data_IF_578952977743
#
_entry.id   IF_578952977743
#
_cell.length_a   1.000
_cell.length_b   1.000
_cell.length_c   1.000
_cell.angle_alpha   90.00
_cell.angle_beta   90.00
_cell.angle_gamma   90.00
#
_symmetry.space_group_name_H-M   'P 1'
#
loop_
_entity.id
_entity.type
_entity.pdbx_description
1 polymer ?
#
# COMPACT_ATOMS: atom_id res chain seq x y z
N UNK A 1 5.90 -19.67 -15.80
CA UNK A 1 4.65 -19.32 -16.77
C UNK A 1 4.31 -18.38 -16.16
N UNK A 2 4.01 -17.01 -16.44
CA UNK A 2 3.08 -16.40 -15.45
C UNK A 2 1.83 -16.40 -15.71
N UNK A 3 0.99 -17.75 -15.34
CA UNK A 3 -0.43 -17.88 -15.97
C UNK A 3 -1.31 -16.44 -15.87
N UNK A 4 -1.93 -16.48 -17.01
CA UNK A 4 -2.76 -15.25 -17.81
C UNK A 4 -4.07 -15.78 -16.94
N UNK A 5 -4.24 -16.21 -15.96
CA UNK A 5 -5.74 -16.63 -15.43
C UNK A 5 -6.02 -15.26 -15.16
N UNK A 6 -5.95 -14.31 -14.43
CA UNK A 6 -6.21 -12.95 -14.70
C UNK A 6 -6.89 -12.69 -15.84
N UNK A 7 -6.19 -12.79 -16.72
CA UNK A 7 -6.90 -12.44 -18.58
C UNK A 7 -8.44 -13.12 -18.89
N UNK A 8 -8.77 -14.02 -18.01
CA UNK A 8 -9.86 -14.62 -18.22
C UNK A 8 -10.93 -14.39 -17.56
N UNK A 9 -10.30 -12.95 -16.45
CA UNK A 9 -11.55 -12.40 -15.43
C UNK A 9 -11.96 -10.72 -16.42
N UNK A 10 -13.29 -11.12 -16.17
CA UNK A 10 -13.97 -9.42 -16.98
C UNK A 10 -13.08 -8.27 -15.89
N UNK A 11 -13.41 -8.57 -14.80
CA UNK A 11 -12.67 -7.93 -13.16
C UNK A 11 -11.09 -7.47 -13.46
N UNK A 12 -10.46 -8.23 -13.62
CA UNK A 12 -8.92 -7.96 -13.86
C UNK A 12 -9.12 -7.30 -15.19
N UNK A 13 -9.71 -7.89 -16.13
CA UNK A 13 -9.14 -6.66 -17.53
C UNK A 13 -9.64 -5.46 -17.20
N UNK A 14 -11.23 -5.07 -16.75
CA UNK A 14 -11.47 -3.62 -16.18
C UNK A 14 -10.37 -2.94 -15.69
N UNK A 15 -9.85 -3.75 -14.08
CA UNK A 15 -8.76 -3.22 -13.48
C UNK A 15 -7.88 -2.51 -13.98
N UNK A 16 -6.86 -3.70 -15.29
CA UNK A 16 -5.73 -3.53 -16.43
C UNK A 16 -5.97 -2.04 -17.01
N UNK A 17 -7.18 -1.96 -17.30
CA UNK A 17 -7.46 -0.99 -18.55
C UNK A 17 -7.81 -0.01 -17.88
N UNK A 18 -8.26 0.17 -16.67
CA UNK A 18 -8.46 1.10 -15.51
C UNK A 18 -6.87 1.80 -15.27
N UNK A 19 -5.90 1.14 -15.20
CA UNK A 19 -4.49 1.67 -14.70
C UNK A 19 -3.68 1.77 -15.88
N UNK A 20 -4.01 1.17 -17.43
CA UNK A 20 -3.07 1.78 -18.89
C UNK A 20 -4.04 3.17 -18.87
N UNK A 21 -4.91 3.18 -19.07
CA UNK A 21 -5.76 4.49 -18.85
C UNK A 21 -5.33 5.84 -18.25
N UNK A 22 -4.82 5.12 -16.87
CA UNK A 22 -3.82 6.39 -15.51
C UNK A 22 -2.67 6.71 -15.94
N UNK A 23 -2.20 5.18 -16.08
CA UNK A 23 -0.74 5.71 -16.75
C UNK A 23 -1.00 6.07 -18.01
N UNK A 24 -1.68 6.45 -18.87
CA UNK A 24 -1.81 7.40 -20.01
C UNK A 24 -1.61 8.74 -19.62
N UNK A 25 -3.03 8.48 -18.82
CA UNK A 25 -3.17 10.25 -18.70
C UNK A 25 -1.89 11.04 -17.99
N UNK A 26 -1.38 9.98 -16.89
CA UNK A 26 -0.27 10.93 -15.84
C UNK A 26 0.83 10.83 -16.76
N UNK A 27 1.51 9.67 -17.37
CA UNK A 27 3.28 9.56 -17.52
C UNK A 27 2.92 10.01 -19.50
N UNK A 28 1.87 9.55 -20.09
CA UNK A 28 1.92 10.04 -21.68
C UNK A 28 2.54 8.67 -22.23
N UNK A 29 2.44 7.60 -21.52
CA UNK A 29 3.07 6.35 -22.00
C UNK A 29 1.78 5.17 -21.67
N UNK A 30 1.91 4.93 -23.34
CA UNK A 30 0.84 4.13 -23.81
C UNK A 30 0.90 2.48 -23.48
N UNK A 31 1.06 1.82 -22.37
CA UNK A 31 1.26 -0.03 -21.41
C UNK A 31 0.02 -0.46 -22.17
N UNK A 32 0.97 -1.63 -22.75
CA UNK A 32 -0.44 -2.58 -23.41
C UNK A 32 -0.28 -4.12 -22.82
N UNK A 33 -1.34 -4.89 -22.75
CA UNK A 33 -1.61 -5.85 -21.72
C UNK A 33 -0.84 -7.24 -22.12
N UNK A 34 -0.17 -6.78 -23.46
CA UNK A 34 0.52 -8.05 -23.88
C UNK A 34 1.90 -8.01 -23.46
N UNK A 35 2.32 -7.36 -23.13
CA UNK A 35 3.34 -6.90 -22.61
C UNK A 35 3.99 -8.11 -21.25
N UNK A 36 5.31 -8.91 -21.27
CA UNK A 36 5.47 -10.06 -20.49
C UNK A 36 6.06 -8.93 -19.14
N UNK A 37 6.59 -7.52 -19.13
CA UNK A 37 6.73 -6.88 -17.97
C UNK A 37 5.62 -5.79 -17.57
N UNK A 38 4.35 -6.00 -18.07
CA UNK A 38 3.42 -5.19 -17.80
C UNK A 38 2.90 -4.76 -16.37
N UNK A 39 3.43 -5.80 -15.21
CA UNK A 39 3.14 -5.53 -14.24
C UNK A 39 4.62 -5.08 -13.25
N UNK A 40 5.17 -5.52 -13.96
CA UNK A 40 6.97 -4.54 -13.37
C UNK A 40 6.90 -3.14 -13.45
N UNK A 41 6.53 -2.80 -14.84
CA UNK A 41 6.56 -1.54 -15.60
C UNK A 41 5.21 -0.69 -14.89
N UNK A 42 4.51 -1.21 -14.67
CA UNK A 42 3.03 -1.05 -13.93
C UNK A 42 3.41 -0.34 -12.53
N UNK A 43 3.99 -1.48 -11.76
CA UNK A 43 4.13 -1.03 -10.15
C UNK A 43 5.37 -0.38 -10.09
N UNK A 44 5.99 -0.18 -11.53
CA UNK A 44 7.56 1.36 -11.35
C UNK A 44 6.95 2.56 -11.80
N UNK A 45 5.86 2.13 -12.80
CA UNK A 45 4.87 3.66 -12.81
C UNK A 45 3.76 4.21 -11.55
N UNK A 46 3.67 3.11 -10.67
CA UNK A 46 2.77 3.44 -9.56
C UNK A 46 3.69 4.45 -8.61
N UNK A 47 5.04 3.71 -8.41
CA UNK A 47 6.27 3.97 -7.69
C UNK A 47 6.71 5.29 -7.88
N UNK A 48 6.84 5.96 -9.47
CA UNK A 48 7.19 7.21 -9.69
C UNK A 48 5.79 8.48 -9.29
N UNK A 49 4.47 7.89 -10.17
CA UNK A 49 3.70 8.88 -9.80
C UNK A 49 2.77 8.95 -8.48
N UNK A 50 3.22 7.80 -7.92
CA UNK A 50 2.12 8.07 -6.29
C UNK A 50 0.77 8.18 -6.28
N UNK A 51 0.19 8.26 -7.75
CA UNK A 51 -1.61 8.34 -8.05
C UNK A 51 -2.15 6.67 -6.81
N UNK A 52 -3.04 8.12 -6.21
CA UNK A 52 -3.62 7.11 -5.19
C UNK A 52 -4.55 6.03 -5.77
N UNK A 53 -5.13 6.55 -6.93
CA UNK A 53 -5.83 6.03 -7.98
C UNK A 53 -5.40 4.50 -8.65
N UNK A 54 -4.73 4.70 -9.25
CA UNK A 54 -3.69 3.90 -9.75
C UNK A 54 -2.77 2.55 -9.41
N UNK A 55 -2.61 3.27 -8.02
CA UNK A 55 -2.33 2.11 -6.65
C UNK A 55 -3.79 0.94 -6.31
N UNK A 56 -4.56 1.60 -6.53
CA UNK A 56 -5.89 0.86 -5.92
C UNK A 56 -5.97 0.02 -6.59
N UNK A 57 -6.34 0.60 -8.31
CA UNK A 57 -6.45 -0.24 -9.82
C UNK A 57 -5.43 -1.71 -9.59
N UNK A 58 -4.37 -1.01 -8.93
CA UNK A 58 -3.03 -1.85 -9.17
C UNK A 58 -3.27 -3.23 -8.22
N UNK A 59 -3.66 -3.05 -6.96
CA UNK A 59 -4.11 -3.38 -5.97
C UNK A 59 -5.11 -4.65 -5.60
N UNK A 60 -6.22 -3.72 -6.85
CA UNK A 60 -7.38 -4.68 -7.19
C UNK A 60 -6.67 -5.86 -8.14
N UNK A 61 -6.38 -5.02 -9.82
CA UNK A 61 -5.30 -5.45 -10.14
C UNK A 61 -4.56 -7.15 -9.91
N UNK A 62 -3.55 -6.99 -8.81
CA UNK A 62 -2.93 -7.64 -8.42
C UNK A 62 -3.48 -9.00 -7.48
N UNK A 63 -4.34 -8.86 -6.98
CA UNK A 63 -5.55 -9.60 -6.38
C UNK A 63 -6.04 -10.79 -6.93
N UNK A 64 -5.84 -10.28 -8.19
CA UNK A 64 -6.70 -11.55 -9.59
C UNK A 64 -5.40 -12.08 -9.92
N UNK A 65 -4.20 -11.49 -10.28
CA UNK A 65 -3.00 -11.97 -10.54
C UNK A 65 -2.14 -12.79 -9.46
N UNK A 66 -2.20 -12.29 -8.56
CA UNK A 66 -1.51 -13.36 -7.56
C UNK A 66 -2.31 -14.38 -6.82
N UNK A 67 -3.77 -14.71 -7.32
CA UNK A 67 -4.25 -15.40 -7.09
C UNK A 67 -3.89 -17.16 -8.32
N UNK A 68 -2.68 -16.87 -8.93
CA UNK A 68 -1.78 -18.09 -9.39
C UNK A 68 -0.51 -17.80 -8.97
N UNK A 69 -0.10 -16.96 -8.00
CA UNK A 69 1.63 -17.55 -7.54
C UNK A 69 1.08 -16.65 -5.44
N UNK A 70 1.31 -18.16 -4.99
CA UNK A 70 1.02 -18.20 -3.53
C UNK A 70 1.93 -17.12 -2.84
N UNK A 71 1.62 -16.29 -2.28
CA UNK A 71 1.80 -15.26 -1.19
C UNK A 71 1.66 -15.08 0.14
N UNK A 72 1.11 -16.11 1.17
CA UNK A 72 0.27 -16.16 1.96
C UNK A 72 0.72 -14.74 2.95
N UNK A 73 -0.14 -13.76 2.76
CA UNK A 73 -0.18 -12.84 3.83
C UNK A 73 -1.37 -12.44 3.97
N UNK A 74 -2.47 -13.31 4.63
CA UNK A 74 -3.93 -13.05 5.66
C UNK A 74 -3.32 -13.29 7.07
N UNK A 75 -3.34 -12.84 7.88
CA UNK A 75 -4.66 -12.57 9.04
C UNK A 75 -5.34 -11.09 8.71
N UNK A 76 -6.73 -10.98 9.35
CA UNK A 76 -7.38 -12.64 9.35
C UNK A 76 -8.93 -11.64 10.19
N UNK A 77 -10.26 -12.21 9.61
CA UNK A 77 -11.64 -10.87 9.64
C UNK A 77 -12.03 -10.78 10.61
N UNK A 78 -11.89 -9.56 11.29
CA UNK A 78 -12.90 -9.53 13.14
C UNK A 78 -13.52 -8.06 12.68
N UNK A 79 -15.01 -8.55 12.10
CA UNK A 79 -15.99 -7.35 12.89
C UNK A 79 -16.34 -7.71 14.07
N UNK A 80 -17.83 -6.98 14.87
CA UNK A 80 -17.72 -5.65 15.00
C UNK A 80 -17.91 -4.72 16.34
N UNK A 81 -18.37 -3.80 16.26
CA UNK A 81 -18.16 -2.77 17.19
C UNK A 81 -19.23 -3.16 18.58
N UNK A 82 -18.89 -2.62 20.08
CA UNK A 82 -19.85 -2.46 21.28
C UNK A 82 -19.33 -2.93 22.40
N UNK A 83 -19.14 -1.17 23.02
CA UNK A 83 -18.97 -1.59 24.53
C UNK A 83 -18.45 -2.17 25.73
N UNK A 84 -17.37 -1.37 26.84
CA UNK A 84 -17.53 -1.08 27.74
C UNK A 84 -16.42 -0.58 28.59
N UNK A 85 -17.00 1.10 29.36
CA UNK A 85 -15.42 0.89 30.28
C UNK A 85 -15.73 0.42 31.71
N UNK A 86 -14.61 0.58 31.70
CA UNK A 86 -14.47 1.70 32.75
C UNK A 86 -12.69 1.82 33.51
N UNK A 87 -12.34 3.01 33.80
CA UNK A 87 -11.09 3.87 33.94
C UNK A 87 -10.04 3.12 35.03
N UNK A 88 -9.72 3.68 35.52
CA UNK A 88 -7.84 4.08 35.27
C UNK A 88 -7.25 3.57 36.13
N UNK A 89 -5.49 3.45 35.31
CA UNK A 89 -4.35 2.88 36.39
C UNK A 89 -3.11 3.49 35.34
N UNK A 90 -2.90 4.77 35.95
CA UNK A 90 -1.41 5.57 36.21
C UNK A 90 -0.71 4.87 37.02
N UNK A 91 0.50 4.03 35.97
CA UNK A 91 1.81 3.97 36.44
C UNK A 91 2.53 4.62 35.30
N UNK A 92 3.33 5.75 35.01
CA UNK A 92 4.65 6.49 35.88
C UNK A 92 5.26 5.19 35.38
N UNK A 93 5.84 4.86 34.32
CA UNK A 93 7.40 4.72 33.69
C UNK A 93 7.48 5.26 32.39
N UNK A 94 8.14 7.21 32.87
CA UNK A 94 8.71 7.85 32.53
C UNK A 94 9.56 7.29 31.27
N UNK A 95 9.38 6.87 30.06
CA UNK A 95 9.85 6.96 28.84
C UNK A 95 8.38 7.40 28.03
N UNK A 96 8.08 8.81 27.27
CA UNK A 96 7.57 9.10 26.41
C UNK A 96 8.11 9.07 24.85
N UNK A 97 8.00 7.62 24.44
CA UNK A 97 8.04 6.58 23.73
C UNK A 97 6.62 6.91 23.15
N UNK A 98 6.43 7.96 22.75
CA UNK A 98 5.16 8.58 21.86
C UNK A 98 5.60 7.96 20.50
N UNK A 99 5.01 6.49 20.01
CA UNK A 99 4.57 6.35 18.64
C UNK A 99 4.38 6.74 17.80
N UNK A 100 4.26 7.24 16.82
CA UNK A 100 3.56 7.68 15.60
C UNK A 100 3.45 6.88 14.27
N UNK A 101 2.29 6.91 14.23
CA UNK A 101 2.11 5.95 12.70
C UNK A 101 2.18 6.79 11.45
N UNK A 102 2.97 6.61 10.29
CA UNK A 102 3.53 7.36 9.31
C UNK A 102 3.19 6.19 8.36
N UNK A 103 2.49 6.37 7.45
CA UNK A 103 2.57 5.79 5.85
C UNK A 103 2.34 4.23 6.36
N UNK A 104 1.45 3.97 7.42
CA UNK A 104 1.33 2.30 8.11
C UNK A 104 2.29 2.24 8.91
N UNK A 105 3.50 2.59 8.97
CA UNK A 105 5.24 2.44 9.81
C UNK A 105 5.01 2.89 11.00
N UNK A 106 5.16 2.40 11.94
CA UNK A 106 5.47 3.20 13.46
C UNK A 106 6.61 3.44 13.63
N UNK A 107 7.37 4.96 13.77
CA UNK A 107 8.01 5.38 13.84
C UNK A 107 7.72 6.15 15.44
N UNK A 108 8.88 6.39 16.07
CA UNK A 108 9.34 7.18 17.42
C UNK A 108 8.54 8.89 17.42
N UNK A 109 7.77 9.31 17.74
CA UNK A 109 7.43 10.83 17.71
C UNK A 109 8.72 11.68 18.34
N UNK A 110 9.72 11.01 19.10
CA UNK A 110 10.69 12.05 19.56
C UNK A 110 11.89 10.94 19.52
N UNK A 111 12.94 11.47 19.33
CA UNK A 111 14.70 10.63 18.81
C UNK A 111 15.26 11.80 18.98
N UNK A 112 16.03 11.60 20.20
CA UNK A 112 17.35 12.63 20.45
C UNK A 112 16.83 14.09 20.49
N UNK A 113 15.64 14.20 21.26
CA UNK A 113 14.64 15.78 21.42
C UNK A 113 14.65 16.23 20.44
N UNK A 114 14.32 15.99 19.21
CA UNK A 114 14.21 16.45 17.97
C UNK A 114 12.69 15.72 17.35
N UNK A 115 11.77 16.46 17.13
CA UNK A 115 10.22 15.65 16.93
C UNK A 115 10.30 15.32 15.28
N UNK A 116 9.74 13.49 15.11
CA UNK A 116 9.96 13.44 13.97
C UNK A 116 8.73 14.43 13.09
N UNK A 117 9.28 14.37 12.27
CA UNK A 117 8.95 15.54 10.73
C UNK A 117 8.66 14.79 9.30
N UNK A 118 8.46 13.39 9.02
CA UNK A 118 8.23 12.66 8.28
C UNK A 118 9.35 12.13 8.12
N UNK A 119 9.20 11.14 6.62
CA UNK A 119 10.22 10.33 5.96
C UNK A 119 11.37 11.23 5.08
N UNK A 120 12.73 11.06 4.68
CA UNK A 120 13.34 11.80 3.93
C UNK A 120 14.37 10.68 3.12
N UNK A 121 14.21 10.04 2.09
CA UNK A 121 14.11 8.95 1.14
C UNK A 121 14.11 7.72 1.97
N UNK A 122 13.28 7.33 2.47
CA UNK A 122 13.11 6.48 3.37
C UNK A 122 13.68 6.46 5.28
N UNK A 123 14.19 6.98 5.23
CA UNK A 123 14.65 7.63 6.33
C UNK A 123 13.76 8.25 7.37
N UNK A 124 13.81 8.17 8.70
CA UNK A 124 13.14 9.00 9.23
C UNK A 124 13.43 10.18 10.12
N UNK A 125 12.62 11.52 9.90
CA UNK A 125 13.67 12.29 9.64
C UNK A 125 13.39 12.94 10.86
N UNK A 126 14.00 13.90 12.26
CA UNK A 126 13.54 14.49 13.44
C UNK A 126 14.39 15.63 13.55
N UNK A 127 13.67 16.81 13.64
CA UNK A 127 13.90 18.26 13.32
C UNK A 127 12.52 19.48 13.88
#
# INVERSE_FOLDING_TARGET
>A
MTDKSWLLNHAAIKAAKTCILLTQSELGVKLTLSHPEFFELLTSYVELTDNEALRQAFDELAKYADSGAKSATEPAPQAPVIAKAPEPQIANDDSDSETIIYKGKAYQRWNDGLEFKGLYRGQPRYA
#
